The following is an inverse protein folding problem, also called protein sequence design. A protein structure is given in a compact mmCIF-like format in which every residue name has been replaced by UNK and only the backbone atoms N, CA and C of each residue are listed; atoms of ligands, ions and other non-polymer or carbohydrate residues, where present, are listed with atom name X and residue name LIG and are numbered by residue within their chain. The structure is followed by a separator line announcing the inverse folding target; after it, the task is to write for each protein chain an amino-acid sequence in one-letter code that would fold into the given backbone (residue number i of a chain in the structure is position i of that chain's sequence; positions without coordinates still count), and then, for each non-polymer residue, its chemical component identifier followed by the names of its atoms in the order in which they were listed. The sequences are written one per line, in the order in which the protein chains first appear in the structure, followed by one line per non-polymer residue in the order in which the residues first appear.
data_IF_084843257790
#
_entry.id   IF_084843257790
#
_cell.length_a   1.000
_cell.length_b   1.000
_cell.length_c   1.000
_cell.angle_alpha   90.00
_cell.angle_beta   90.00
_cell.angle_gamma   90.00
#
_symmetry.space_group_name_H-M   'P 1'
#
loop_
_entity.id
_entity.type
_entity.pdbx_description
1 polymer ?
#
# COMPACT_ATOMS: atom_id res chain seq x y z
N UNK A 1 -7.41 -5.34 -19.11
CA UNK A 1 -6.62 -5.92 -19.89
C UNK A 1 -5.47 -5.52 -19.73
N UNK A 2 -4.62 -6.61 -19.48
CA UNK A 2 -2.60 -6.54 -19.80
C UNK A 2 -2.06 -5.35 -20.43
N UNK A 3 -1.59 -4.48 -20.40
CA UNK A 3 -1.11 -3.94 -21.20
C UNK A 3 -0.23 -4.37 -22.15
N UNK A 4 0.31 -4.15 -23.15
CA UNK A 4 1.87 -4.64 -23.90
C UNK A 4 3.11 -4.61 -22.95
N UNK A 5 2.85 -3.14 -23.03
CA UNK A 5 4.05 -3.04 -21.76
C UNK A 5 4.38 -3.52 -19.96
N UNK A 6 3.10 -3.60 -19.56
CA UNK A 6 2.86 -4.80 -18.18
C UNK A 6 3.35 -6.26 -18.92
N UNK A 7 2.75 -6.89 -20.12
CA UNK A 7 3.02 -8.10 -20.52
C UNK A 7 4.45 -9.19 -20.96
N UNK A 8 5.39 -7.28 -21.58
CA UNK A 8 6.45 -7.73 -22.20
C UNK A 8 7.27 -7.40 -20.40
N UNK A 9 6.88 -7.05 -19.20
CA UNK A 9 7.71 -7.17 -17.92
C UNK A 9 7.36 -8.26 -17.54
N UNK A 10 6.01 -8.73 -17.73
CA UNK A 10 6.05 -10.35 -16.93
C UNK A 10 6.40 -11.23 -17.47
N UNK A 11 6.75 -10.97 -19.20
CA UNK A 11 7.07 -12.09 -19.83
C UNK A 11 8.67 -12.41 -19.93
N UNK A 12 9.52 -11.35 -19.57
CA UNK A 12 10.46 -11.11 -19.58
C UNK A 12 11.20 -11.79 -17.92
N UNK A 13 9.97 -11.29 -16.57
CA UNK A 13 10.06 -11.72 -15.67
C UNK A 13 10.03 -13.89 -15.75
N UNK A 14 8.91 -14.29 -16.19
CA UNK A 14 9.11 -15.36 -16.70
C UNK A 14 9.82 -15.90 -17.15
N UNK A 15 10.72 -15.89 -17.94
CA UNK A 15 12.41 -16.07 -18.97
C UNK A 15 13.27 -16.10 -17.93
N UNK A 16 13.27 -15.41 -16.83
CA UNK A 16 14.59 -15.50 -16.24
C UNK A 16 15.35 -13.96 -16.42
N UNK A 17 14.56 -12.91 -16.91
CA UNK A 17 15.12 -11.87 -16.69
C UNK A 17 14.49 -11.23 -15.82
N UNK A 18 15.28 -10.47 -14.81
CA UNK A 18 15.09 -10.01 -13.48
C UNK A 18 13.94 -9.07 -13.41
N UNK A 19 13.17 -8.60 -12.22
CA UNK A 19 12.39 -7.83 -12.81
C UNK A 19 12.34 -6.24 -12.46
N UNK A 20 12.25 -5.62 -13.29
CA UNK A 20 12.69 -4.30 -13.72
C UNK A 20 11.67 -3.39 -14.01
N UNK A 21 10.96 -2.44 -13.16
CA UNK A 21 9.96 -1.90 -12.62
C UNK A 21 10.73 -0.09 -12.98
N UNK A 22 9.91 0.46 -14.35
CA UNK A 22 10.29 1.77 -14.88
C UNK A 22 9.35 2.68 -15.06
N UNK A 23 8.75 3.56 -14.90
CA UNK A 23 9.61 3.78 -13.70
C UNK A 23 9.22 3.20 -12.30
N UNK A 24 9.62 3.54 -11.26
CA UNK A 24 9.74 2.26 -9.78
C UNK A 24 8.39 2.74 -9.11
N UNK A 25 7.66 3.48 -9.41
CA UNK A 25 6.40 3.57 -8.98
C UNK A 25 5.20 4.08 -10.50
N UNK A 26 3.87 4.13 -10.14
CA UNK A 26 3.03 4.34 -11.11
C UNK A 26 1.83 3.49 -11.76
N UNK A 27 1.54 4.31 -12.67
CA UNK A 27 0.30 3.06 -13.29
C UNK A 27 0.68 1.96 -14.38
N UNK A 28 2.12 2.14 -14.78
CA UNK A 28 2.97 1.13 -15.45
C UNK A 28 2.86 0.22 -14.44
N UNK A 29 3.45 0.00 -12.90
CA UNK A 29 3.43 -0.71 -12.33
C UNK A 29 2.14 -1.35 -11.65
N UNK A 30 0.96 -0.27 -11.24
CA UNK A 30 -0.04 -0.60 -11.14
C UNK A 30 -0.93 -2.16 -11.85
N UNK A 31 -0.31 -2.13 -13.51
CA UNK A 31 -0.80 -2.48 -14.49
C UNK A 31 -0.07 -4.19 -14.48
N UNK A 32 1.71 -4.10 -13.92
CA UNK A 32 1.90 -4.91 -13.84
C UNK A 32 1.43 -6.31 -12.74
N UNK A 33 0.96 -5.67 -11.76
CA UNK A 33 0.46 -5.87 -10.49
C UNK A 33 -0.87 -6.63 -10.90
N UNK A 34 -1.78 -5.71 -11.62
CA UNK A 34 -3.10 -6.62 -11.82
C UNK A 34 -2.82 -8.09 -12.56
N UNK A 35 -2.08 -7.32 -13.79
CA UNK A 35 -1.51 -8.77 -14.27
C UNK A 35 -0.74 -10.08 -13.99
N UNK A 36 -0.23 -9.52 -12.56
CA UNK A 36 0.09 -10.88 -11.62
C UNK A 36 -0.74 -11.50 -11.01
N UNK A 37 -2.25 -10.72 -11.01
CA UNK A 37 -3.25 -11.26 -10.31
C UNK A 37 -3.76 -11.70 -10.87
N UNK A 38 -4.30 -11.77 -12.78
CA UNK A 38 -4.81 -12.46 -13.68
C UNK A 38 -4.20 -13.78 -14.01
N UNK A 39 -3.13 -13.74 -14.26
CA UNK A 39 -1.97 -14.93 -14.35
C UNK A 39 -1.62 -15.85 -12.97
N UNK A 40 -1.83 -15.53 -11.98
CA UNK A 40 -1.85 -15.94 -10.48
C UNK A 40 0.05 -16.16 -10.38
N UNK A 41 0.75 -14.95 -10.72
CA UNK A 41 1.88 -14.99 -10.62
C UNK A 41 2.13 -14.43 -9.17
N UNK A 42 2.16 -15.31 -8.43
CA UNK A 42 2.58 -15.15 -6.51
C UNK A 42 3.77 -14.50 -6.58
N UNK A 43 4.57 -15.33 -7.22
CA UNK A 43 6.04 -14.58 -6.57
C UNK A 43 6.42 -13.70 -6.99
N UNK A 44 5.80 -13.18 -8.56
CA UNK A 44 6.31 -11.98 -9.39
C UNK A 44 5.81 -10.93 -8.23
N UNK A 45 4.02 -11.05 -7.84
CA UNK A 45 3.41 -10.26 -7.19
C UNK A 45 4.12 -10.02 -5.52
N UNK A 46 4.79 -11.05 -4.65
CA UNK A 46 5.41 -10.56 -3.61
C UNK A 46 6.79 -9.54 -3.83
N UNK A 47 7.14 -10.39 -5.12
CA UNK A 47 8.67 -9.02 -5.37
C UNK A 47 8.07 -7.45 -5.42
N UNK A 48 7.11 -7.46 -6.10
CA UNK A 48 6.51 -5.89 -6.39
C UNK A 48 6.12 -5.77 -5.28
N UNK A 49 5.58 -6.06 -4.17
CA UNK A 49 4.97 -5.87 -3.04
C UNK A 49 5.97 -5.56 -2.35
N UNK A 50 7.17 -6.35 -1.91
CA UNK A 50 8.48 -5.71 -1.60
C UNK A 50 9.30 -4.51 -1.86
N UNK A 51 9.29 -4.29 -3.17
CA UNK A 51 9.56 -3.28 -3.88
C UNK A 51 9.27 -1.77 -3.47
N UNK A 52 7.43 -2.24 -3.21
CA UNK A 52 6.46 -1.27 -2.59
C UNK A 52 6.98 -0.38 -1.74
N UNK A 53 7.37 -1.67 -0.75
CA UNK A 53 7.62 -1.93 1.01
C UNK A 53 8.80 -0.88 1.20
N UNK A 54 9.75 -1.46 -0.09
CA UNK A 54 11.31 -0.19 0.43
C UNK A 54 11.27 0.94 -0.08
N UNK A 55 10.22 1.12 -1.49
CA UNK A 55 10.18 2.42 -1.92
C UNK A 55 9.35 3.46 -0.64
N UNK A 56 8.44 2.78 -0.21
CA UNK A 56 7.52 3.47 0.79
C UNK A 56 8.65 3.84 1.98
N UNK A 57 9.70 2.78 2.72
CA UNK A 57 10.25 3.28 3.47
C UNK A 57 11.48 4.21 3.40
N UNK A 58 11.82 4.17 1.86
CA UNK A 58 13.16 5.40 1.46
C UNK A 58 12.48 6.52 1.09
N UNK A 59 10.85 6.74 0.74
CA UNK A 59 10.68 8.35 0.33
C UNK A 59 10.12 8.89 1.86
N UNK A 60 9.20 8.14 2.91
CA UNK A 60 8.44 8.00 3.74
C UNK A 60 9.67 8.53 5.51
N UNK A 61 10.71 7.71 5.26
CA UNK A 61 11.77 7.94 6.42
C UNK A 61 12.39 9.45 6.06
N UNK A 62 12.25 9.99 5.39
CA UNK A 62 12.70 11.49 5.09
C UNK A 62 12.34 12.38 6.26
N UNK A 63 13.07 13.26 7.07
CA UNK A 63 12.42 14.29 8.05
C UNK A 63 12.12 15.26 7.23
N UNK A 64 11.28 15.47 7.20
CA UNK A 64 10.36 17.39 6.17
C UNK A 64 10.96 18.31 7.36
N UNK A 65 12.72 18.52 6.85
CA UNK A 65 13.22 19.81 8.13
C UNK A 65 12.19 21.02 8.02
N UNK A 66 11.78 21.66 6.34
CA UNK A 66 10.13 22.68 6.60
C UNK A 66 9.78 22.57 5.65
N UNK A 67 8.60 22.72 5.90
CA UNK A 67 7.68 22.64 4.77
C UNK A 67 7.24 24.12 3.89
N UNK A 68 8.14 25.03 4.18
CA UNK A 68 8.50 26.28 3.74
C UNK A 68 9.40 26.56 2.60
N UNK A 69 10.12 25.25 2.82
CA UNK A 69 11.70 25.62 1.78
C UNK A 69 10.58 24.50 0.37
N UNK A 70 11.51 25.30 -0.73
CA UNK A 70 11.15 24.60 -2.11
C UNK A 70 11.53 22.78 -1.85
N UNK A 71 12.95 22.58 -1.13
CA UNK A 71 13.37 21.15 -1.13
C UNK A 71 12.33 20.37 -0.29
N UNK A 72 11.37 21.20 0.82
CA UNK A 72 10.58 20.84 1.67
C UNK A 72 8.98 20.08 1.21
N UNK A 73 8.94 21.01 0.28
CA UNK A 73 8.03 21.19 -0.97
C UNK A 73 7.96 19.97 -1.71
N UNK A 74 9.10 20.09 -2.08
CA UNK A 74 9.54 18.64 -3.01
C UNK A 74 9.43 17.30 -2.58
N UNK A 75 9.75 17.15 -1.32
CA UNK A 75 9.66 15.98 -0.77
C UNK A 75 8.26 15.49 -0.37
N UNK A 76 7.66 16.41 0.37
CA UNK A 76 6.35 16.31 0.41
C UNK A 76 5.10 16.05 -0.65
N UNK A 77 6.13 16.71 -1.72
CA UNK A 77 4.78 16.03 -3.11
C UNK A 77 5.65 14.37 -3.51
N UNK A 78 7.03 14.45 -3.42
CA UNK A 78 7.19 12.91 -4.19
C UNK A 78 6.38 12.06 -2.99
N UNK A 79 6.00 12.13 -1.43
CA UNK A 79 5.93 11.43 -0.01
C UNK A 79 4.54 11.18 -0.67
N UNK A 80 3.61 12.50 -0.91
CA UNK A 80 1.94 12.47 -1.34
C UNK A 80 2.34 11.33 -3.00
N UNK A 81 3.04 12.03 -3.50
CA UNK A 81 2.62 10.78 -4.67
C UNK A 81 2.63 8.99 -4.52
N UNK A 82 4.04 8.90 -3.62
CA UNK A 82 3.90 7.72 -3.09
C UNK A 82 2.75 7.20 -2.15
N UNK A 83 2.00 7.52 -1.79
CA UNK A 83 0.74 7.69 -0.84
C UNK A 83 0.05 7.03 -1.65
N UNK A 84 -0.41 8.07 -2.61
CA UNK A 84 -1.34 7.65 -3.82
C UNK A 84 -1.29 6.57 -4.51
N UNK A 85 -0.19 6.53 -5.10
CA UNK A 85 -0.24 5.22 -5.51
C UNK A 85 0.13 4.12 -4.60
N UNK A 86 0.35 3.61 -3.38
CA UNK A 86 -0.10 2.79 -2.68
C UNK A 86 -1.52 2.84 -2.20
N UNK A 87 -2.15 3.85 -2.26
CA UNK A 87 -3.35 3.87 -2.31
C UNK A 87 -4.41 2.69 -3.43
N UNK A 88 -4.01 3.22 -4.55
CA UNK A 88 -4.14 2.65 -6.18
C UNK A 88 -3.81 1.18 -5.97
N UNK A 89 -2.60 0.57 -5.77
CA UNK A 89 -2.36 -0.51 -5.36
C UNK A 89 -2.93 -1.74 -4.54
N UNK A 90 -3.67 -0.83 -3.47
CA UNK A 90 -4.01 -1.92 -2.65
C UNK A 90 -5.45 -2.29 -2.87
N UNK A 91 -6.33 -1.66 -4.05
CA UNK A 91 -7.32 -1.75 -4.46
C UNK A 91 -6.61 -3.14 -5.79
N UNK A 92 -5.38 -3.13 -6.13
CA UNK A 92 -5.52 -4.47 -6.65
C UNK A 92 -4.83 -5.76 -6.16
N UNK A 93 -4.53 -5.24 -4.92
CA UNK A 93 -3.50 -6.63 -3.99
C UNK A 93 -5.27 -7.71 -3.74
N UNK A 94 -4.34 -9.00 -3.02
CA UNK A 94 -5.59 -10.05 -2.16
C UNK A 94 -5.46 -9.36 -1.05
N UNK A 95 -6.76 -10.38 -0.15
CA UNK A 95 -6.42 -10.69 1.01
C UNK A 95 -5.34 -10.99 2.10
N UNK A 96 -4.87 -12.03 1.47
CA UNK A 96 -3.58 -12.51 1.93
C UNK A 96 -2.24 -11.34 1.70
N UNK A 97 -2.14 -10.55 0.94
CA UNK A 97 -1.06 -9.54 0.72
C UNK A 97 -1.31 -8.21 1.75
N UNK A 98 -2.46 -8.80 2.88
CA UNK A 98 -2.64 -7.41 4.12
C UNK A 98 -1.57 -7.13 4.80
N UNK A 99 -0.71 -8.39 5.22
CA UNK A 99 0.40 -8.38 6.22
C UNK A 99 1.63 -7.82 5.95
N UNK A 100 2.00 -7.24 4.14
CA UNK A 100 2.84 -6.30 3.81
C UNK A 100 1.94 -5.03 3.50
N UNK A 101 0.95 -4.96 3.44
CA UNK A 101 0.52 -3.52 3.01
C UNK A 101 0.38 -2.67 4.88
N UNK A 102 -0.06 -3.64 5.61
CA UNK A 102 0.30 -2.95 7.13
C UNK A 102 1.42 -2.27 7.09
N UNK A 103 2.83 -3.31 7.23
CA UNK A 103 3.90 -2.37 6.61
C UNK A 103 4.04 -1.26 6.22
N UNK A 104 3.93 -1.29 4.99
CA UNK A 104 3.55 0.60 4.34
C UNK A 104 2.44 1.25 4.92
N UNK A 105 1.77 1.38 5.48
CA UNK A 105 0.78 1.95 6.02
C UNK A 105 1.47 2.11 7.59
N UNK A 106 2.70 1.54 8.18
CA UNK A 106 3.10 1.93 8.97
C UNK A 106 3.86 3.10 9.06
N UNK A 107 4.95 3.17 7.96
CA UNK A 107 5.50 4.09 7.14
C UNK A 107 4.91 5.71 6.89
N UNK A 108 3.45 5.36 6.64
CA UNK A 108 2.33 7.04 6.45
C UNK A 108 2.26 7.46 7.75
N UNK A 109 1.80 6.57 8.74
CA UNK A 109 1.87 7.10 9.85
C UNK A 109 2.99 7.57 10.49
N UNK A 110 3.98 6.87 10.64
CA UNK A 110 5.37 7.47 11.26
C UNK A 110 6.08 8.51 10.42
N UNK A 111 6.02 8.30 9.14
CA UNK A 111 6.49 9.36 8.14
C UNK A 111 5.85 10.55 7.84
N UNK A 112 4.77 10.66 7.82
CA UNK A 112 3.81 12.31 7.73
C UNK A 112 3.23 12.96 9.42
N UNK A 113 3.62 12.10 10.36
CA UNK A 113 3.07 12.31 11.84
C UNK A 113 1.16 12.45 11.78
N UNK A 114 1.06 11.85 10.70
CA UNK A 114 -0.40 11.82 10.51
C UNK A 114 -1.23 11.47 11.38
N UNK A 115 -2.43 11.57 12.07
CA UNK A 115 -3.50 11.34 12.86
C UNK A 115 -4.37 9.83 12.31
N UNK A 116 -4.35 8.98 12.34
CA UNK A 116 -5.19 7.92 11.76
C UNK A 116 -6.04 8.30 11.56
N UNK A 117 -7.10 8.83 12.58
CA UNK A 117 -8.50 8.97 12.53
C UNK A 117 -8.77 10.56 11.22
N UNK A 118 -7.93 11.09 11.24
CA UNK A 118 -7.80 11.98 10.09
C UNK A 118 -7.85 11.39 8.76
N UNK A 119 -7.05 10.69 8.48
CA UNK A 119 -6.56 9.72 7.28
C UNK A 119 -7.59 9.01 7.00
N UNK A 120 -8.12 8.32 7.57
CA UNK A 120 -9.22 7.30 7.22
C UNK A 120 -10.70 8.05 6.02
N UNK A 121 -11.41 9.32 6.85
CA UNK A 121 -12.47 9.56 6.11
C UNK A 121 -11.69 10.50 5.37
N UNK A 122 -10.09 11.19 4.91
CA UNK A 122 -9.92 11.96 3.75
C UNK A 122 -9.83 11.04 2.52
N UNK A 123 -9.09 9.62 3.00
CA UNK A 123 -8.78 8.96 1.67
C UNK A 123 -9.95 7.58 1.92
N UNK A 124 -10.46 7.38 2.73
CA UNK A 124 -11.57 6.03 2.51
C UNK A 124 -12.58 5.82 1.95
N UNK A 125 -13.06 7.66 1.97
CA UNK A 125 -14.60 7.20 1.26
C UNK A 125 -14.89 7.31 -0.29
N UNK A 126 -13.31 7.76 -0.71
CA UNK A 126 -13.70 8.51 -1.96
C UNK A 126 -12.83 7.09 -3.36
N UNK A 127 -11.53 7.09 -2.35
CA UNK A 127 -10.22 6.50 -3.53
C UNK A 127 -9.87 5.73 -2.52
N UNK A 128 -9.68 5.42 -1.21
CA UNK A 128 -8.59 4.05 -0.72
C UNK A 128 -10.03 3.20 -0.78
N UNK A 129 -9.79 1.83 -1.31
CA UNK A 129 -10.68 0.86 -0.71
C UNK A 129 -10.24 -0.41 0.01
N UNK A 130 -11.04 -1.37 0.24
CA UNK A 130 -11.24 -1.99 1.90
C UNK A 130 -9.71 -2.69 2.76
N UNK A 131 -8.75 -2.56 1.28
CA UNK A 131 -7.65 -3.16 1.91
C UNK A 131 -6.71 -2.28 2.41
N UNK A 132 -6.72 -0.56 2.11
CA UNK A 132 -6.29 0.03 2.14
C UNK A 132 -6.68 0.54 3.63
N UNK A 133 -8.06 0.86 4.18
CA UNK A 133 -8.03 1.01 5.07
C UNK A 133 -8.07 -0.11 6.56
N UNK A 134 -8.21 -1.14 5.73
CA UNK A 134 -7.49 -2.39 7.11
C UNK A 134 -6.12 -2.20 7.22
N UNK A 135 -5.16 -1.91 6.49
CA UNK A 135 -3.70 -1.75 6.30
C UNK A 135 -3.38 -0.87 7.12
N UNK A 136 -4.18 0.30 7.39
CA UNK A 136 -4.07 2.11 8.14
C UNK A 136 -4.43 1.60 9.46
N UNK A 137 -6.24 0.82 9.52
CA UNK A 137 -6.31 0.85 10.97
C UNK A 137 -5.12 -0.09 11.59
N UNK A 138 -4.71 -1.29 11.10
CA UNK A 138 -4.07 -2.51 12.12
C UNK A 138 -2.59 -1.85 12.37
N UNK A 139 -2.19 -1.06 11.18
CA UNK A 139 -1.17 -0.28 11.56
C UNK A 139 -0.79 0.88 12.50
N UNK A 140 -2.37 1.75 12.88
CA UNK A 140 -2.45 2.54 13.90
C UNK A 140 -2.81 1.83 15.27
N UNK A 141 -3.16 0.36 15.26
CA UNK A 141 -3.12 -0.70 16.54
C UNK A 141 -1.83 -0.67 16.48
N UNK A 142 -0.82 -1.12 16.10
CA UNK A 142 0.26 -1.51 15.97
C UNK A 142 1.26 -0.88 17.01
N UNK A 143 0.65 0.81 16.37
CA UNK A 143 1.55 2.36 16.92
C UNK A 143 0.77 2.88 18.56
N UNK A 144 0.28 2.11 18.62
CA UNK A 144 -0.84 2.31 20.03
C UNK A 144 -1.50 3.13 20.12
N UNK A 145 -2.51 3.89 18.59
CA UNK A 145 -3.63 4.33 18.51
C UNK A 145 -4.82 3.84 19.42
N UNK A 146 -5.46 4.16 20.62
CA UNK A 146 -6.10 3.89 21.25
C UNK A 146 -7.80 3.91 20.51
N UNK A 147 -8.26 5.02 19.65
CA UNK A 147 -9.11 5.50 18.84
C UNK A 147 -9.47 5.01 17.84
N UNK A 148 -8.44 3.93 17.21
CA UNK A 148 -8.27 2.67 16.34
C UNK A 148 -9.71 1.67 16.41
N UNK A 149 -10.04 1.92 17.56
CA UNK A 149 -11.02 1.36 18.14
C UNK A 149 -12.14 2.10 17.80
N UNK A 150 -12.68 1.68 15.98
CA UNK A 150 -13.81 3.27 15.74
C UNK A 150 -15.45 2.62 16.40
N UNK A 151 -15.69 3.88 16.26
CA UNK A 151 -17.32 4.10 16.78
C UNK A 151 -18.05 3.70 16.06
N UNK A 152 -19.46 3.79 16.02
CA UNK A 152 -20.30 2.97 15.32
C UNK A 152 -20.33 2.90 13.62
N UNK A 153 -19.92 3.62 13.00
CA UNK A 153 -19.96 4.06 11.55
C UNK A 153 -18.98 3.34 10.99
N UNK A 154 -17.74 3.14 11.91
CA UNK A 154 -16.76 2.06 11.05
C UNK A 154 -16.69 0.92 11.62
N UNK A 155 -17.71 0.17 12.29
CA UNK A 155 -17.81 -0.84 13.04
C UNK A 155 -18.10 -2.18 12.03
N UNK A 156 -18.92 -2.01 10.68
CA UNK A 156 -18.84 -2.90 9.19
C UNK A 156 -17.47 -2.78 8.95
N UNK A 157 -16.60 -1.55 8.67
CA UNK A 157 -15.52 -1.85 8.27
C UNK A 157 -14.42 -2.99 9.43
N UNK A 158 -14.57 -2.48 10.41
CA UNK A 158 -12.98 -3.09 12.00
C UNK A 158 -14.14 -4.24 11.88
N UNK A 159 -15.74 -5.14 11.70
CA UNK A 159 -15.34 -6.62 10.74
C UNK A 159 -14.88 -7.10 9.94
N UNK A 160 -15.31 -6.17 9.25
CA UNK A 160 -14.85 -6.51 7.51
C UNK A 160 -13.06 -6.73 7.66
N UNK A 161 -12.24 -5.67 8.29
CA UNK A 161 -10.80 -6.39 8.49
C UNK A 161 -10.87 -7.11 9.40
N UNK A 162 -11.17 -7.36 10.63
CA UNK A 162 -11.29 -8.98 11.49
C UNK A 162 -11.41 -9.97 10.83
N UNK A 163 -12.39 -10.05 9.28
CA UNK A 163 -12.35 -11.34 8.81
C UNK A 163 -11.11 -11.30 8.33
N UNK A 164 -10.28 -10.37 7.08
CA UNK A 164 -9.65 -10.34 6.60
C UNK A 164 -8.01 -10.94 7.28
N UNK A 165 -8.57 -10.47 8.66
CA UNK A 165 -7.13 -10.03 9.28
C UNK A 165 -7.24 -12.00 10.08
N UNK A 166 -8.33 -12.27 10.49
CA UNK A 166 -8.37 -13.83 10.93
C UNK A 166 -8.12 -15.20 9.61
N UNK A 167 -8.88 -14.71 8.70
CA UNK A 167 -8.41 -15.23 7.28
C UNK A 167 -7.11 -15.75 6.89
N UNK A 168 -6.20 -14.63 6.80
CA UNK A 168 -4.71 -14.25 6.72
C UNK A 168 -4.31 -15.17 7.72
N UNK A 169 -4.52 -14.82 9.29
CA UNK A 169 -3.82 -15.71 10.30
C UNK A 169 -4.05 -17.58 10.14
N UNK A 170 -5.52 -17.44 9.40
CA UNK A 170 -5.59 -19.16 9.52
C UNK A 170 -5.23 -19.83 8.40
N UNK A 171 -4.53 -19.10 7.72
CA UNK A 171 -3.44 -19.98 6.08
C UNK A 171 -2.22 -19.84 6.57
N UNK A 172 -1.56 -19.60 7.50
CA UNK A 172 -0.08 -20.11 8.25
C UNK A 172 -0.35 -21.15 8.88
N UNK A 173 -0.92 -21.67 9.15
CA UNK A 173 -1.40 -23.09 9.84
C UNK A 173 -1.07 -24.41 9.39
#
# INVERSE_FOLDING_TARGET
MITPEAFEVITRWMYGGGLVLEPEYGLNVLDVVSGTKYLHLNDMRMKILGHVEELMEKNLSQPVISRATEEGKRIVNEMNEVIRFFIQLCNLCWDDDLGRLIKCADWIIRGQGVDVESLVPAVGQEVGGRLFIAAIIQAGKNNGCTACDLDKEFQGVQDTVDRIVRRASSLQL
#
